data_IF_326654106766
#
_entry.id   IF_326654106766
#
_cell.length_a   1.000
_cell.length_b   1.000
_cell.length_c   1.000
_cell.angle_alpha   90.00
_cell.angle_beta   90.00
_cell.angle_gamma   90.00
#
_symmetry.space_group_name_H-M   'P 1'
#
loop_
_entity.id
_entity.type
_entity.pdbx_description
1 polymer ?
#
# COMPACT_ATOMS: atom_id res chain seq x y z
N UNK A 1 -41.04 -46.24 35.62
CA UNK A 1 -40.44 -45.21 35.81
C UNK A 1 -39.06 -44.56 34.81
N UNK A 2 -39.52 -43.87 33.92
CA UNK A 2 -38.50 -43.88 32.58
C UNK A 2 -37.90 -42.35 32.79
N UNK A 3 -36.57 -42.25 33.38
CA UNK A 3 -35.73 -41.43 33.67
C UNK A 3 -35.28 -40.82 32.22
N UNK A 4 -35.97 -39.91 31.71
CA UNK A 4 -35.81 -38.95 30.89
C UNK A 4 -34.02 -38.84 30.77
N UNK A 5 -33.54 -38.48 30.48
CA UNK A 5 -32.01 -38.15 30.30
C UNK A 5 -31.91 -36.87 29.39
N UNK A 6 -32.05 -35.74 29.56
CA UNK A 6 -31.85 -34.86 28.65
C UNK A 6 -30.36 -34.70 28.24
N UNK A 7 -29.69 -34.81 27.42
CA UNK A 7 -28.01 -34.60 27.03
C UNK A 7 -28.59 -32.97 26.26
N UNK A 8 -28.63 -32.19 26.99
CA UNK A 8 -27.96 -30.97 26.85
C UNK A 8 -26.11 -31.25 25.56
N UNK A 9 -26.66 -30.91 24.63
CA UNK A 9 -25.45 -30.94 23.62
C UNK A 9 -25.02 -29.43 23.45
N UNK A 10 -24.16 -29.01 24.76
CA UNK A 10 -23.71 -27.47 24.72
C UNK A 10 -22.78 -27.27 23.09
N UNK A 11 -23.71 -27.16 22.26
CA UNK A 11 -22.92 -26.37 21.17
C UNK A 11 -22.42 -25.43 21.61
N UNK A 12 -20.90 -25.80 21.84
CA UNK A 12 -19.77 -24.40 22.06
C UNK A 12 -19.34 -24.01 20.38
N UNK A 13 -20.28 -22.85 20.45
CA UNK A 13 -19.86 -22.31 18.99
C UNK A 13 -18.98 -21.37 19.90
N UNK A 14 -17.64 -22.03 18.84
CA UNK A 14 -16.23 -21.07 19.13
C UNK A 14 -16.78 -20.00 17.78
N UNK A 15 -16.89 -18.98 17.79
CA UNK A 15 -16.81 -17.58 17.04
C UNK A 15 -15.76 -17.55 16.70
N UNK A 16 -14.79 -18.16 15.72
CA UNK A 16 -13.15 -18.12 15.36
C UNK A 16 -13.45 -16.77 14.56
N UNK A 17 -12.64 -15.86 15.85
CA UNK A 17 -12.86 -14.40 15.17
C UNK A 17 -12.39 -14.16 13.92
N UNK A 18 -13.01 -13.93 13.02
CA UNK A 18 -13.08 -13.36 11.48
C UNK A 18 -11.89 -12.20 11.26
N UNK A 19 -10.75 -12.82 10.74
CA UNK A 19 -9.94 -12.17 11.19
C UNK A 19 -10.03 -11.09 9.93
N UNK A 20 -10.95 -10.11 9.97
CA UNK A 20 -11.09 -9.08 9.00
C UNK A 20 -9.73 -8.32 8.93
N UNK A 21 -8.86 -8.39 7.64
CA UNK A 21 -7.98 -7.93 7.29
C UNK A 21 -8.32 -5.95 7.78
N UNK A 22 -7.02 -5.39 7.97
CA UNK A 22 -7.00 -4.32 8.83
C UNK A 22 -6.77 -3.27 7.46
N UNK A 23 -7.50 -2.29 7.34
CA UNK A 23 -7.71 -1.50 6.45
C UNK A 23 -7.62 0.01 6.61
N UNK A 24 -6.67 0.47 5.87
CA UNK A 24 -5.94 2.17 6.03
C UNK A 24 -6.26 2.52 4.76
N UNK A 25 -7.28 3.47 4.66
CA UNK A 25 -7.59 4.35 3.63
C UNK A 25 -6.66 5.42 3.98
N UNK A 26 -5.86 5.35 2.34
CA UNK A 26 -4.69 6.83 2.56
C UNK A 26 -4.81 8.13 2.69
N UNK A 27 -6.94 8.40 2.07
CA UNK A 27 -7.35 10.19 2.58
C UNK A 27 -7.23 10.00 3.90
N UNK A 28 -7.63 9.22 5.02
CA UNK A 28 -7.02 9.58 5.97
C UNK A 28 -6.30 9.81 6.76
N UNK A 29 -5.12 9.51 5.98
CA UNK A 29 -3.83 10.09 6.10
C UNK A 29 -3.81 11.17 5.75
N UNK A 30 -4.16 12.25 4.96
CA UNK A 30 -4.19 13.47 4.55
C UNK A 30 -3.74 13.38 2.67
N UNK A 31 -3.54 12.46 2.30
CA UNK A 31 -3.34 12.53 0.78
C UNK A 31 -4.76 13.54 0.15
N UNK A 32 -4.73 13.79 -1.00
CA UNK A 32 -5.22 14.81 -1.81
C UNK A 32 -6.03 13.85 -2.86
N UNK A 33 -5.30 13.02 -3.66
CA UNK A 33 -5.60 12.42 -4.82
C UNK A 33 -5.76 13.17 -5.72
N UNK A 34 -5.39 14.29 -5.92
CA UNK A 34 -5.61 15.55 -6.86
C UNK A 34 -4.84 15.23 -7.86
N UNK A 35 -4.00 14.58 -8.04
CA UNK A 35 -2.99 14.31 -9.31
C UNK A 35 -1.99 15.40 -9.32
N UNK A 36 -1.68 16.52 -8.59
CA UNK A 36 -1.02 17.65 -8.19
C UNK A 36 -0.38 17.93 -7.04
N UNK A 37 -0.74 17.41 -5.73
CA UNK A 37 -0.28 17.47 -4.53
C UNK A 37 0.28 16.32 -4.49
N UNK A 38 1.79 16.22 -4.00
CA UNK A 38 2.53 15.43 -3.39
C UNK A 38 1.93 14.43 -2.47
N UNK A 39 1.15 13.44 -2.67
CA UNK A 39 1.02 12.34 -1.49
C UNK A 39 1.77 11.49 -0.91
N UNK A 40 2.91 10.81 -1.34
CA UNK A 40 3.80 10.15 -0.56
C UNK A 40 4.51 10.76 0.62
N UNK A 41 4.15 11.51 1.43
CA UNK A 41 4.09 11.81 2.92
C UNK A 41 2.99 10.57 3.41
N UNK A 42 1.48 11.29 3.15
CA UNK A 42 0.33 10.62 3.54
C UNK A 42 -0.03 8.58 3.30
N UNK A 43 0.74 8.49 2.05
CA UNK A 43 0.93 7.18 1.37
C UNK A 43 1.74 6.51 2.43
N UNK A 44 3.07 7.27 2.90
CA UNK A 44 4.04 6.59 3.92
C UNK A 44 3.75 6.51 5.04
N UNK A 45 2.87 7.29 5.46
CA UNK A 45 2.18 7.18 6.91
C UNK A 45 1.38 6.10 6.69
N UNK A 46 0.10 5.66 5.84
CA UNK A 46 -0.83 4.48 6.08
C UNK A 46 0.25 3.65 6.04
N UNK A 47 1.02 3.03 5.13
CA UNK A 47 2.33 1.95 5.34
C UNK A 47 3.15 1.77 6.56
N UNK A 48 3.50 2.81 6.82
CA UNK A 48 4.22 2.82 8.44
C UNK A 48 3.59 2.21 9.17
N UNK A 49 2.05 2.97 9.69
CA UNK A 49 1.62 2.78 10.52
C UNK A 49 0.39 1.31 10.16
N UNK A 50 -0.05 0.53 8.93
CA UNK A 50 -0.34 -0.57 8.58
C UNK A 50 0.92 -1.91 9.30
N UNK A 51 2.08 -1.81 8.71
CA UNK A 51 3.25 -2.80 9.36
C UNK A 51 3.29 -2.39 10.93
N UNK A 52 3.24 -0.91 10.93
CA UNK A 52 3.41 -1.33 12.70
C UNK A 52 2.47 -1.96 13.75
N UNK A 53 0.88 -2.00 12.87
CA UNK A 53 -0.19 -2.37 13.48
C UNK A 53 -0.07 -4.38 13.56
N UNK A 54 0.64 -5.03 12.58
CA UNK A 54 1.02 -6.23 12.15
C UNK A 54 0.05 -6.51 11.20
N UNK A 55 0.05 -5.29 10.28
CA UNK A 55 -0.10 -5.45 8.70
C UNK A 55 -1.57 -5.33 7.94
N UNK A 56 -2.12 -5.30 7.21
CA UNK A 56 -2.77 -5.20 6.83
C UNK A 56 -3.52 -4.48 4.97
N UNK A 57 -4.23 -3.79 4.46
CA UNK A 57 -4.57 -3.33 3.28
C UNK A 57 -4.38 -1.88 3.53
N UNK A 58 -3.73 -1.03 2.61
CA UNK A 58 -3.67 0.14 2.34
C UNK A 58 -4.11 0.89 0.98
N UNK A 59 -5.29 1.34 1.29
CA UNK A 59 -5.98 1.31 -0.14
C UNK A 59 -5.55 3.22 -0.87
N UNK A 60 -5.32 2.83 -1.54
CA UNK A 60 -5.94 4.50 -2.72
C UNK A 60 -6.61 4.22 -3.21
N UNK A 61 -7.57 5.20 -3.34
CA UNK A 61 -9.17 5.08 -2.74
C UNK A 61 -9.62 5.47 -4.43
N UNK A 62 -10.90 4.93 -4.68
CA UNK A 62 -11.52 4.87 -6.58
C UNK A 62 -11.79 6.17 -6.77
N UNK A 63 -11.16 6.41 -8.50
CA UNK A 63 -10.67 7.19 -9.21
C UNK A 63 -10.03 8.30 -8.92
N UNK A 64 -9.25 8.16 -7.97
CA UNK A 64 -8.23 8.96 -7.48
C UNK A 64 -6.74 9.17 -8.19
N UNK A 65 -6.37 10.39 -8.60
CA UNK A 65 -4.96 10.05 -9.00
C UNK A 65 -3.91 10.60 -7.42
N UNK A 66 -3.10 9.91 -7.02
CA UNK A 66 -2.06 10.31 -5.95
C UNK A 66 -0.62 10.16 -6.61
N UNK A 67 -0.06 12.03 -7.13
CA UNK A 67 1.04 11.55 -7.16
C UNK A 67 1.75 11.56 -6.20
N UNK A 68 3.37 10.91 -6.16
CA UNK A 68 4.06 10.35 -5.19
C UNK A 68 5.48 10.02 -5.79
N UNK A 69 6.37 10.69 -4.83
CA UNK A 69 7.64 10.72 -4.79
C UNK A 69 7.72 8.89 -4.10
N UNK A 70 9.19 8.48 -3.42
CA UNK A 70 9.23 7.21 -3.32
C UNK A 70 8.75 6.42 -1.95
N UNK A 71 8.06 5.47 -2.32
CA UNK A 71 7.46 5.17 -1.06
C UNK A 71 8.23 3.25 -1.12
N UNK A 72 8.47 3.57 0.47
CA UNK A 72 8.95 1.97 1.00
C UNK A 72 7.96 1.58 1.09
N UNK A 73 7.53 0.62 0.92
CA UNK A 73 6.94 -0.98 1.31
C UNK A 73 7.66 -1.38 2.69
N UNK A 74 6.44 -2.24 3.27
CA UNK A 74 7.55 -2.57 4.55
C UNK A 74 6.26 -3.88 4.70
N UNK A 75 6.30 -4.94 5.61
CA UNK A 75 6.20 -6.31 5.86
C UNK A 75 5.08 -6.24 6.53
N UNK A 76 3.87 -6.87 5.38
CA UNK A 76 2.70 -7.34 6.29
C UNK A 76 1.80 -6.35 5.32
N UNK A 77 2.30 -5.58 4.38
CA UNK A 77 1.20 -4.51 3.95
C UNK A 77 0.97 -4.78 2.17
N UNK A 78 -0.08 -5.16 1.82
CA UNK A 78 -0.87 -5.05 1.12
C UNK A 78 -1.10 -3.55 0.72
N UNK A 79 -0.50 -2.99 -0.71
CA UNK A 79 -1.02 -1.70 -1.13
C UNK A 79 -2.22 -2.14 -2.41
N UNK A 80 -3.17 -1.70 -2.35
CA UNK A 80 -4.38 -2.22 -2.61
C UNK A 80 -4.64 -0.39 -3.55
N UNK A 81 -4.70 -0.70 -4.83
CA UNK A 81 -5.48 0.54 -6.13
C UNK A 81 -6.55 0.01 -5.91
N UNK A 82 -7.39 0.57 -5.77
CA UNK A 82 -8.89 0.82 -6.07
C UNK A 82 -9.47 1.15 -7.73
N UNK A 83 -10.21 0.37 -7.92
CA UNK A 83 -10.95 0.79 -9.48
C UNK A 83 -10.94 2.02 -9.43
N UNK A 84 -9.79 2.37 -10.94
CA UNK A 84 -10.00 3.66 -11.59
C UNK A 84 -8.76 5.02 -10.81
N UNK A 85 -8.24 4.02 -9.18
CA UNK A 85 -6.95 4.67 -8.74
C UNK A 85 -6.26 4.82 -9.62
N UNK A 86 -5.25 5.74 -9.77
CA UNK A 86 -3.88 5.88 -10.21
C UNK A 86 -2.56 6.61 -9.04
N UNK A 87 -1.94 5.30 -9.23
CA UNK A 87 -0.38 6.29 -8.53
C UNK A 87 0.36 6.46 -9.26
N UNK A 88 0.74 7.99 -9.71
CA UNK A 88 1.21 8.37 -10.57
C UNK A 88 2.51 9.13 -9.82
N UNK A 89 3.82 8.93 -10.76
CA UNK A 89 5.24 9.20 -10.36
C UNK A 89 5.28 10.73 -10.27
N UNK A 90 5.92 11.11 -9.41
CA UNK A 90 6.13 12.45 -9.37
C UNK A 90 7.34 12.84 -10.21
N UNK A 91 6.91 14.07 -11.32
CA UNK A 91 8.03 13.80 -12.31
C UNK A 91 9.38 15.27 -11.60
N UNK A 92 9.50 15.35 -10.81
CA UNK A 92 10.89 15.60 -9.83
C UNK A 92 11.93 14.71 -9.93
N UNK A 93 12.87 14.61 -10.46
CA UNK A 93 13.57 13.79 -10.49
C UNK A 93 14.60 13.52 -9.24
N UNK A 94 14.50 15.09 -8.83
CA UNK A 94 15.34 15.15 -7.34
C UNK A 94 15.20 14.53 -6.83
N UNK A 95 13.79 14.15 -6.30
CA UNK A 95 13.75 13.52 -4.94
C UNK A 95 13.87 12.26 -5.29
N UNK A 96 14.16 11.39 -6.23
CA UNK A 96 14.63 9.72 -6.04
C UNK A 96 16.35 9.65 -5.69
N UNK A 97 16.79 10.62 -6.16
CA UNK A 97 18.65 10.56 -5.56
C UNK A 97 18.61 10.03 -3.76
N UNK A 98 17.52 9.93 -3.29
CA UNK A 98 17.74 9.88 -1.97
C UNK A 98 17.66 8.82 -1.84
N UNK A 99 17.28 7.22 -2.51
CA UNK A 99 17.28 5.66 -2.33
C UNK A 99 18.45 5.56 -1.73
N UNK A 100 17.97 4.45 -0.83
CA UNK A 100 18.60 3.99 0.18
C UNK A 100 20.30 2.84 -0.36
N UNK A 101 19.94 2.55 -1.76
CA UNK A 101 20.29 1.81 -2.57
C UNK A 101 21.85 2.56 -3.17
N UNK A 102 22.57 3.94 -3.14
CA UNK A 102 23.23 4.57 -3.28
C UNK A 102 25.03 4.15 -4.27
N UNK A 103 24.82 2.67 -4.18
CA UNK A 103 25.69 2.01 -4.79
C UNK A 103 25.97 1.02 -6.18
N UNK A 104 24.70 1.31 -7.01
CA UNK A 104 24.75 1.16 -8.17
C UNK A 104 24.68 2.51 -9.19
N UNK A 105 25.86 2.36 -9.89
CA UNK A 105 26.08 3.38 -11.37
C UNK A 105 24.55 3.93 -11.85
N UNK A 106 24.23 5.06 -11.58
CA UNK A 106 23.25 6.01 -11.87
C UNK A 106 21.77 4.70 -11.73
N UNK A 107 21.81 3.99 -11.37
CA UNK A 107 20.54 3.17 -10.97
C UNK A 107 19.86 3.41 -9.57
N UNK A 108 19.77 4.73 -8.91
CA UNK A 108 19.66 4.87 -7.75
C UNK A 108 18.14 5.58 -7.84
N UNK A 109 17.39 5.42 -9.09
CA UNK A 109 15.99 6.49 -9.12
C UNK A 109 15.21 5.08 -8.28
N UNK A 110 14.65 4.82 -7.25
CA UNK A 110 13.77 4.23 -6.95
C UNK A 110 12.53 4.38 -6.56
N UNK A 111 11.39 4.36 -6.92
CA UNK A 111 9.91 4.51 -6.52
C UNK A 111 9.32 3.89 -6.05
N UNK A 112 9.04 2.79 -6.09
CA UNK A 112 8.46 1.94 -4.97
C UNK A 112 9.48 0.58 -4.57
N UNK A 113 9.50 0.42 -3.43
CA UNK A 113 11.04 -0.33 -2.60
C UNK A 113 11.14 -1.15 -1.54
N UNK A 114 11.91 -2.14 -1.42
CA UNK A 114 11.47 -2.54 0.12
C UNK A 114 12.88 -2.69 0.20
N UNK A 115 13.18 -3.19 1.74
CA UNK A 115 14.38 -3.81 2.44
C UNK A 115 13.97 -4.23 3.59
N UNK A 116 14.45 -5.38 3.30
CA UNK A 116 14.39 -6.31 4.98
C UNK A 116 12.81 -6.78 5.17
N UNK A 117 12.14 -6.82 4.27
CA UNK A 117 10.34 -6.85 4.47
C UNK A 117 10.34 -8.02 3.94
N UNK A 118 9.12 -8.59 4.16
CA UNK A 118 8.49 -9.68 3.98
C UNK A 118 6.93 -9.84 3.52
N UNK A 119 6.02 -10.69 3.09
CA UNK A 119 4.58 -10.47 2.76
C UNK A 119 4.19 -9.39 2.38
N UNK A 120 4.49 -9.15 1.45
CA UNK A 120 4.48 -7.18 0.49
C UNK A 120 3.33 -7.90 -0.58
N UNK A 121 2.60 -7.32 -0.77
CA UNK A 121 1.19 -7.59 -2.20
C UNK A 121 1.39 -6.08 -2.65
N UNK A 122 1.33 -5.88 -3.63
CA UNK A 122 0.99 -4.76 -4.58
C UNK A 122 -0.20 -5.18 -5.19
N UNK A 123 -1.49 -4.62 -5.37
CA UNK A 123 -2.90 -5.37 -6.06
C UNK A 123 -3.83 -4.22 -6.25
N UNK A 124 -5.13 -4.48 -7.06
CA UNK A 124 -5.97 -4.05 -6.94
C UNK A 124 -6.34 -3.81 -8.74
N UNK A 125 -7.10 -3.22 -8.80
CA UNK A 125 -8.22 -2.84 -10.45
C UNK A 125 -7.42 -1.56 -11.00
N UNK A 126 -6.54 -0.63 -9.97
CA UNK A 126 -6.17 0.36 -10.47
C UNK A 126 -4.67 0.32 -10.96
N UNK A 127 -4.01 1.60 -11.32
CA UNK A 127 -2.90 1.65 -12.88
C UNK A 127 -1.71 2.40 -11.77
N UNK A 128 -0.58 1.90 -12.05
CA UNK A 128 0.70 2.60 -11.72
C UNK A 128 1.42 3.36 -12.85
N UNK A 129 1.66 4.00 -13.04
CA UNK A 129 1.95 5.30 -14.14
C UNK A 129 3.33 5.90 -13.79
N UNK A 130 4.54 5.45 -13.91
CA UNK A 130 5.70 5.70 -14.22
C UNK A 130 5.91 7.26 -14.62
N UNK A 131 4.68 7.61 -14.93
CA UNK A 131 4.57 9.64 -15.93
C UNK A 131 6.10 9.17 -17.10
N UNK A 132 6.13 8.39 -17.55
CA UNK A 132 7.44 8.10 -18.77
C UNK A 132 7.66 9.73 -19.52
N UNK A 133 6.27 9.83 -19.74
CA UNK A 133 6.33 11.10 -21.14
C UNK A 133 6.65 12.50 -20.52
N UNK A 134 7.14 12.58 -19.51
CA UNK A 134 7.43 13.89 -18.99
C UNK A 134 7.78 13.77 -17.86
N UNK A 135 7.97 12.61 -16.86
CA UNK A 135 8.37 12.53 -15.74
C UNK A 135 9.80 12.49 -15.63
N UNK A 136 10.19 12.40 -13.89
CA UNK A 136 11.31 11.45 -14.07
C UNK A 136 12.46 10.26 -14.42
N UNK A 137 11.46 9.42 -15.09
CA UNK A 137 12.02 8.31 -15.93
C UNK A 137 11.66 8.31 -17.31
N UNK A 138 11.51 9.13 -17.74
CA UNK A 138 11.36 9.89 -19.36
C UNK A 138 13.01 9.85 -19.91
N UNK A 139 14.07 9.72 -19.41
CA UNK A 139 15.40 9.97 -19.90
C UNK A 139 16.30 9.17 -20.45
N UNK A 140 15.34 7.62 -20.24
CA UNK A 140 16.13 6.38 -20.52
C UNK A 140 15.45 6.53 -22.23
N UNK A 141 16.43 7.01 -23.29
CA UNK A 141 16.27 5.77 -24.66
C UNK A 141 16.00 4.88 -24.71
N UNK A 142 15.17 3.98 -25.51
CA UNK A 142 14.88 2.87 -26.00
C UNK A 142 16.15 2.42 -26.84
#
# INVERSE_FOLDING_TARGET
MRRLILLLADILFLALPAFSQATYQVMDFGAKGDGSTDDAPALQRAIDVCSAEGGGRVVLSHGKTFLSGPLQLKSGVELYLDAGAVLLANPDERIYRLSAFGSNRGEGMLWLWAKDAHDIRVCGRGTIDGNGYGGAFAQYPR
#
